data_IF_694693603338
#
_entry.id   IF_694693603338
#
_cell.length_a   1.000
_cell.length_b   1.000
_cell.length_c   1.000
_cell.angle_alpha   90.00
_cell.angle_beta   90.00
_cell.angle_gamma   90.00
#
_symmetry.space_group_name_H-M   'P 1'
#
loop_
_entity.id
_entity.type
_entity.pdbx_description
1 polymer ?
#
# COMPACT_ATOMS: atom_id res chain seq x y z
N UNK A 1 -2.71 -0.49 9.47
CA UNK A 1 -3.68 -0.34 7.95
C UNK A 1 -4.12 -1.46 7.29
N UNK A 2 -3.71 -2.50 6.87
CA UNK A 2 -4.00 -3.67 6.08
C UNK A 2 -5.06 -4.12 6.87
N UNK A 3 -5.14 -4.48 8.19
CA UNK A 3 -6.08 -5.41 9.03
C UNK A 3 -7.49 -4.22 9.03
N UNK A 4 -6.97 -3.01 9.38
CA UNK A 4 -8.35 -2.22 9.45
C UNK A 4 -9.07 -2.08 8.44
N UNK A 5 -7.80 -1.96 7.23
CA UNK A 5 -9.01 -2.04 5.76
C UNK A 5 -9.79 -2.70 5.48
N UNK A 6 -9.31 -4.20 6.05
CA UNK A 6 -10.13 -5.64 6.22
C UNK A 6 -11.20 -5.70 7.15
N UNK A 7 -11.04 -5.36 8.06
CA UNK A 7 -12.63 -4.75 9.08
C UNK A 7 -13.53 -4.05 8.37
N UNK A 8 -13.24 -2.98 7.66
CA UNK A 8 -13.87 -2.16 7.23
C UNK A 8 -14.26 -2.43 5.78
N UNK A 9 -14.22 -3.27 5.32
CA UNK A 9 -14.57 -4.10 3.86
C UNK A 9 -15.12 -5.38 3.92
N UNK A 10 -15.07 -6.38 5.30
CA UNK A 10 -16.14 -7.25 5.89
C UNK A 10 -17.02 -6.18 6.63
N UNK A 11 -17.23 -5.32 7.12
CA UNK A 11 -18.28 -4.38 7.51
C UNK A 11 -19.30 -3.85 6.32
N UNK A 12 -18.47 -3.42 5.20
CA UNK A 12 -18.92 -3.04 4.41
C UNK A 12 -19.75 -4.23 3.34
N UNK A 13 -19.45 -5.18 3.18
CA UNK A 13 -20.26 -6.65 2.95
C UNK A 13 -20.91 -7.03 3.93
N UNK A 14 -20.85 -6.84 4.94
CA UNK A 14 -22.09 -7.35 5.87
C UNK A 14 -23.55 -6.69 5.66
N UNK A 15 -23.46 -4.96 5.80
CA UNK A 15 -24.16 -4.06 5.68
C UNK A 15 -24.46 -4.11 4.38
N UNK A 16 -23.95 -4.69 3.62
CA UNK A 16 -24.00 -4.03 1.30
C UNK A 16 -23.81 -2.38 1.66
N UNK A 17 -23.16 -2.16 2.46
CA UNK A 17 -22.72 -0.33 1.69
C UNK A 17 -21.28 -0.34 0.62
N UNK A 18 -21.51 0.27 -0.25
CA UNK A 18 -21.27 1.18 -1.10
C UNK A 18 -19.63 1.42 -1.01
N UNK A 19 -18.81 0.99 -1.67
CA UNK A 19 -17.25 1.13 -1.77
C UNK A 19 -16.92 1.96 -2.89
N UNK A 20 -16.53 2.76 -3.07
CA UNK A 20 -16.25 3.96 -4.32
C UNK A 20 -14.46 4.18 -3.83
N UNK A 21 -13.47 4.24 -5.28
CA UNK A 21 -12.65 4.74 -5.07
C UNK A 21 -12.05 5.69 -6.01
N UNK A 22 -11.57 6.47 -5.15
CA UNK A 22 -10.44 7.80 -5.79
C UNK A 22 -9.20 7.79 -5.81
N UNK A 23 -9.09 8.72 -6.32
CA UNK A 23 -7.56 8.90 -6.96
C UNK A 23 -6.76 10.34 -7.25
N UNK A 24 -6.02 10.89 -6.31
CA UNK A 24 -5.43 12.43 -6.10
C UNK A 24 -4.43 12.51 -7.31
N UNK A 25 -4.86 13.25 -8.00
CA UNK A 25 -3.66 13.74 -9.18
C UNK A 25 -2.52 14.30 -8.50
N UNK A 26 -1.10 14.25 -8.78
CA UNK A 26 0.01 14.91 -8.20
C UNK A 26 -0.16 15.20 -6.71
N UNK A 27 -0.10 14.34 -6.04
CA UNK A 27 -0.44 13.98 -4.52
C UNK A 27 0.42 14.88 -3.91
N UNK A 28 1.64 14.95 -4.03
CA UNK A 28 2.44 15.61 -3.16
C UNK A 28 3.08 17.15 -3.01
N UNK A 29 2.37 17.78 -4.77
CA UNK A 29 2.07 19.37 -4.96
C UNK A 29 1.09 19.75 -4.48
N UNK A 30 0.40 18.96 -3.78
CA UNK A 30 -0.64 19.55 -2.92
C UNK A 30 -0.80 19.67 -1.81
N UNK A 31 0.69 19.66 -1.14
CA UNK A 31 1.08 19.94 0.48
C UNK A 31 1.78 21.09 0.28
N UNK A 32 1.40 21.96 1.36
CA UNK A 32 2.10 22.83 1.55
C UNK A 32 3.62 22.69 2.38
N UNK A 33 5.14 23.47 2.09
CA UNK A 33 5.76 23.80 3.13
C UNK A 33 6.49 24.34 4.14
N UNK A 34 6.38 24.13 5.07
CA UNK A 34 6.88 25.18 6.14
C UNK A 34 8.32 25.31 6.32
N UNK A 35 9.44 24.77 5.82
CA UNK A 35 10.65 24.74 5.61
C UNK A 35 11.17 25.21 4.19
N UNK A 36 12.05 26.27 4.22
CA UNK A 36 12.60 26.54 2.63
C UNK A 36 13.44 25.53 2.56
N UNK A 37 12.92 25.04 1.16
CA UNK A 37 13.45 23.96 0.52
C UNK A 37 14.02 24.78 -0.84
N UNK A 38 15.16 24.41 -1.08
CA UNK A 38 15.87 24.60 -2.30
C UNK A 38 16.58 23.69 -3.46
N UNK A 39 16.11 23.72 -4.90
CA UNK A 39 16.84 22.71 -5.58
C UNK A 39 17.36 23.47 -6.90
N UNK A 40 17.95 22.47 -7.38
CA UNK A 40 18.99 23.15 -8.69
C UNK A 40 17.68 23.33 -9.46
N UNK A 41 18.16 24.35 -10.77
CA UNK A 41 17.18 24.36 -11.91
C UNK A 41 17.42 23.02 -12.70
N UNK A 42 16.06 22.68 -13.13
CA UNK A 42 15.80 21.46 -13.56
C UNK A 42 16.55 21.00 -15.20
N UNK A 43 17.10 20.12 -15.70
CA UNK A 43 17.91 20.17 -17.04
C UNK A 43 16.65 20.56 -17.54
N UNK A 44 16.94 21.12 -18.92
CA UNK A 44 15.96 22.06 -19.79
C UNK A 44 15.18 23.42 -19.62
N UNK A 45 15.73 23.87 -18.08
CA UNK A 45 14.49 24.94 -17.44
C UNK A 45 16.29 26.44 -16.64
N UNK A 46 17.37 25.98 -17.15
CA UNK A 46 18.35 26.80 -16.29
C UNK A 46 18.68 27.81 -16.96
N UNK A 47 17.79 28.76 -16.37
CA UNK A 47 17.80 30.30 -17.32
C UNK A 47 19.30 31.12 -17.45
N UNK A 48 19.97 31.32 -18.19
CA UNK A 48 20.89 31.61 -19.27
C UNK A 48 21.55 32.64 -17.78
N UNK A 49 20.69 33.66 -17.51
CA UNK A 49 21.20 34.78 -16.82
C UNK A 49 21.55 34.56 -15.67
N UNK A 50 21.03 33.44 -15.29
CA UNK A 50 21.07 32.96 -13.50
C UNK A 50 21.29 31.33 -13.19
N UNK A 51 22.43 31.03 -13.97
CA UNK A 51 22.78 29.70 -13.95
C UNK A 51 23.27 29.17 -12.57
N UNK A 52 23.78 30.06 -11.92
CA UNK A 52 23.95 29.87 -10.75
C UNK A 52 22.83 30.10 -9.32
N UNK A 53 21.53 30.47 -9.92
CA UNK A 53 20.86 30.36 -8.93
C UNK A 53 19.78 29.25 -8.65
N UNK A 54 19.44 29.05 -7.61
CA UNK A 54 18.78 28.17 -7.08
C UNK A 54 17.04 28.33 -7.18
N UNK A 55 16.15 27.17 -7.21
CA UNK A 55 14.86 27.43 -6.97
C UNK A 55 14.74 26.91 -5.63
N UNK A 56 13.57 28.58 -5.15
CA UNK A 56 13.16 27.94 -3.98
C UNK A 56 11.69 27.35 -3.68
N UNK A 57 11.43 26.24 -3.64
CA UNK A 57 10.29 25.48 -3.41
C UNK A 57 9.22 26.20 -2.77
N UNK A 58 7.83 26.43 -3.89
CA UNK A 58 6.53 26.95 -2.85
C UNK A 58 5.71 25.93 -2.62
N UNK A 59 5.66 24.75 -3.19
CA UNK A 59 5.36 23.89 -2.74
C UNK A 59 5.69 22.48 -2.60
N UNK A 60 5.71 21.41 -1.73
CA UNK A 60 6.27 20.06 -1.67
C UNK A 60 6.31 19.30 -3.20
N UNK A 61 7.46 19.33 -3.30
CA UNK A 61 7.59 18.11 -4.94
C UNK A 61 7.90 16.59 -4.11
N UNK A 62 7.56 15.66 -5.31
CA UNK A 62 7.98 14.47 -5.27
C UNK A 62 9.36 14.16 -4.83
N UNK A 63 10.17 13.29 -3.55
CA UNK A 63 11.62 13.42 -3.64
C UNK A 63 12.13 13.65 -2.01
N UNK A 64 11.58 14.89 -1.90
CA UNK A 64 11.64 15.32 -0.10
C UNK A 64 10.88 14.28 0.88
N UNK A 65 11.79 13.93 2.04
CA UNK A 65 10.60 13.34 2.72
C UNK A 65 9.73 13.90 3.78
N UNK A 66 9.55 14.85 3.48
CA UNK A 66 8.51 16.25 3.88
C UNK A 66 7.20 16.07 3.48
N UNK A 67 7.56 15.91 2.14
CA UNK A 67 6.47 15.50 0.92
C UNK A 67 5.26 15.01 1.21
N UNK A 68 5.18 13.47 2.13
CA UNK A 68 3.84 12.70 2.30
C UNK A 68 3.57 13.51 3.60
N UNK A 69 4.42 14.02 4.51
CA UNK A 69 3.68 14.69 5.72
C UNK A 69 2.91 16.07 5.81
N UNK A 70 4.09 16.74 4.32
CA UNK A 70 2.77 18.11 3.62
C UNK A 70 1.96 17.74 3.76
N UNK A 71 1.49 16.33 2.47
CA UNK A 71 0.29 15.91 1.93
C UNK A 71 -0.94 15.68 3.11
N UNK A 72 0.16 14.65 3.88
CA UNK A 72 -1.07 14.61 4.66
C UNK A 72 -1.66 15.57 6.09
N UNK A 73 -1.03 16.61 6.42
CA UNK A 73 -1.60 17.25 7.05
C UNK A 73 -2.68 18.24 6.26
N UNK A 74 -2.17 18.28 4.88
CA UNK A 74 -3.44 19.05 4.06
C UNK A 74 -4.91 18.45 3.72
N UNK A 75 -4.49 16.95 3.94
CA UNK A 75 -5.47 16.55 3.47
C UNK A 75 -6.52 16.13 4.83
N UNK A 76 -5.73 15.87 5.77
CA UNK A 76 -6.33 16.10 7.48
C UNK A 76 -7.14 16.85 7.73
N UNK A 77 -6.79 18.24 7.46
CA UNK A 77 -7.46 19.36 7.64
C UNK A 77 -8.48 19.65 6.83
N UNK A 78 -8.74 19.14 5.43
CA UNK A 78 -9.45 19.46 4.37
C UNK A 78 -10.80 18.08 5.07
N UNK A 79 -10.46 17.07 5.28
CA UNK A 79 -11.42 16.31 5.57
C UNK A 79 -12.29 16.35 6.99
N UNK A 80 -11.07 17.25 8.21
CA UNK A 80 -11.80 17.14 9.52
C UNK A 80 -12.67 18.34 8.90
N UNK A 81 -12.40 19.36 8.24
CA UNK A 81 -13.42 20.21 7.93
C UNK A 81 -14.49 19.96 7.63
N UNK A 82 -14.79 19.22 6.64
CA UNK A 82 -16.01 18.33 6.60
C UNK A 82 -16.71 17.32 7.43
N UNK A 83 -16.48 17.58 8.69
CA UNK A 83 -16.73 17.09 10.02
C UNK A 83 -16.10 15.38 9.88
N UNK A 84 -15.45 14.64 8.89
CA UNK A 84 -14.63 13.76 9.57
C UNK A 84 -13.88 13.34 10.71
N UNK A 85 -14.01 12.44 11.28
CA UNK A 85 -13.13 12.14 12.66
C UNK A 85 -12.09 11.22 12.38
N UNK A 86 -10.70 11.23 12.72
CA UNK A 86 -9.77 10.03 12.29
C UNK A 86 -9.77 8.95 13.61
N UNK A 87 -10.14 8.08 13.03
CA UNK A 87 -10.00 6.91 13.87
C UNK A 87 -8.85 6.69 14.70
N UNK A 88 -9.01 6.09 16.43
CA UNK A 88 -7.60 5.99 17.49
C UNK A 88 -7.00 5.25 16.67
N UNK A 89 -5.86 5.12 16.65
CA UNK A 89 -4.89 4.14 16.61
C UNK A 89 -4.57 3.91 14.65
N UNK A 90 -5.26 4.62 14.36
CA UNK A 90 -5.37 4.08 12.34
C UNK A 90 -5.41 5.67 11.82
N UNK A 91 -3.87 6.14 11.74
CA UNK A 91 -4.31 7.83 10.74
C UNK A 91 -4.44 7.92 9.50
N UNK A 92 -5.12 6.86 8.70
CA UNK A 92 -5.14 6.76 7.37
C UNK A 92 -6.72 6.52 7.48
N UNK A 93 -7.50 5.81 8.48
CA UNK A 93 -8.73 6.07 8.40
C UNK A 93 -9.68 6.78 9.20
N UNK A 94 -10.27 7.45 8.91
CA UNK A 94 -11.67 8.88 8.90
C UNK A 94 -13.27 7.95 9.05
N UNK A 95 -13.65 8.62 9.77
CA UNK A 95 -15.07 8.10 9.97
C UNK A 95 -15.87 9.37 10.30
N UNK A 96 -17.28 9.45 9.59
CA UNK A 96 -18.36 10.26 9.64
C UNK A 96 -19.19 9.71 9.88
N UNK A 97 -20.39 10.02 11.18
CA UNK A 97 -21.81 9.54 11.14
C UNK A 97 -22.70 10.76 11.39
N UNK A 98 -23.42 11.17 10.78
CA UNK A 98 -24.75 11.21 10.75
C UNK A 98 -26.42 10.70 10.78
N UNK A 99 -27.25 10.52 11.95
CA UNK A 99 -27.93 10.03 12.52
C UNK A 99 -27.70 8.47 11.92
N UNK A 100 -28.41 7.95 10.75
CA UNK A 100 -28.26 6.56 10.70
C UNK A 100 -27.29 6.30 9.52
N UNK A 101 -26.64 7.12 8.82
CA UNK A 101 -25.53 7.30 7.74
C UNK A 101 -23.84 6.73 8.34
N UNK A 102 -23.41 6.02 7.82
CA UNK A 102 -22.07 5.85 8.39
C UNK A 102 -21.30 6.13 7.29
N UNK A 103 -20.40 6.15 7.40
CA UNK A 103 -19.15 6.90 5.79
C UNK A 103 -17.74 6.46 6.81
N UNK A 104 -16.77 5.87 6.07
CA UNK A 104 -15.46 5.51 6.71
C UNK A 104 -14.66 6.30 5.15
N UNK A 105 -13.86 6.76 5.34
CA UNK A 105 -12.92 7.57 4.10
C UNK A 105 -11.23 6.91 4.69
N UNK A 106 -10.90 6.14 3.92
CA UNK A 106 -9.47 5.35 4.02
C UNK A 106 -8.31 6.08 3.23
N UNK A 107 -7.57 6.76 3.44
CA UNK A 107 -6.62 7.51 2.54
C UNK A 107 -5.35 7.02 2.74
N UNK A 108 -4.79 6.67 1.64
CA UNK A 108 -3.42 5.70 1.19
C UNK A 108 -2.62 6.33 0.03
N UNK A 109 -1.84 7.38 0.85
CA UNK A 109 -1.21 7.86 -0.18
C UNK A 109 -1.73 9.25 -1.55
N UNK A 110 -2.17 8.24 -2.53
CA UNK A 110 -3.19 8.97 -3.60
C UNK A 110 -4.67 8.35 -3.69
N UNK A 111 -4.26 6.74 -3.03
CA UNK A 111 -5.81 6.48 -3.61
C UNK A 111 -6.80 6.38 -2.44
N UNK A 112 -7.97 6.86 -2.48
CA UNK A 112 -8.88 7.21 -1.45
C UNK A 112 -9.76 5.93 -1.35
N UNK A 113 -10.46 5.47 -1.02
CA UNK A 113 -11.54 4.33 -0.44
C UNK A 113 -12.55 5.05 0.52
N UNK A 114 -13.86 5.71 -0.41
CA UNK A 114 -14.82 6.24 0.67
C UNK A 114 -16.11 4.98 0.73
N UNK A 115 -16.44 4.63 1.75
CA UNK A 115 -17.75 3.52 2.29
C UNK A 115 -18.52 3.87 3.14
N UNK A 116 -19.38 3.47 2.70
CA UNK A 116 -20.71 3.87 3.00
C UNK A 116 -22.28 3.19 2.80
N UNK A 117 -23.40 3.61 3.30
CA UNK A 117 -24.11 3.34 3.42
C UNK A 117 -25.44 4.60 2.80
N UNK A 118 -25.11 5.61 2.48
CA UNK A 118 -25.86 6.40 2.07
C UNK A 118 -24.97 7.02 1.19
N UNK A 119 -25.82 6.83 -0.29
CA UNK A 119 -25.51 7.28 -1.82
C UNK A 119 -25.15 8.81 -2.11
N UNK A 120 -25.89 9.26 -1.03
CA UNK A 120 -26.17 10.80 -1.46
C UNK A 120 -24.88 12.06 -1.16
N UNK A 121 -25.21 11.31 0.34
CA UNK A 121 -24.12 11.66 1.46
C UNK A 121 -22.34 11.24 0.41
N UNK A 122 -22.29 10.25 0.08
CA UNK A 122 -21.24 9.97 -0.85
C UNK A 122 -20.32 11.02 -1.72
N UNK A 123 -21.74 11.01 -2.40
CA UNK A 123 -21.75 12.12 -3.91
C UNK A 123 -21.27 13.10 -3.11
N UNK A 124 -21.82 13.85 -1.78
CA UNK A 124 -21.71 15.23 -1.51
C UNK A 124 -20.20 15.16 -1.23
N UNK A 125 -19.63 14.25 -0.78
CA UNK A 125 -17.92 14.26 0.30
C UNK A 125 -17.30 14.69 -1.91
N UNK A 126 -17.84 13.58 -2.41
CA UNK A 126 -17.08 14.12 -4.25
C UNK A 126 -17.09 15.50 -4.43
N UNK A 127 -18.20 16.33 -4.02
CA UNK A 127 -18.26 17.37 -4.40
C UNK A 127 -17.48 18.32 -3.72
N UNK A 128 -17.55 17.97 -2.59
CA UNK A 128 -16.48 19.04 -2.14
C UNK A 128 -15.01 18.58 -1.65
N UNK A 129 -14.43 17.81 -2.64
CA UNK A 129 -13.23 17.69 -2.69
C UNK A 129 -12.64 18.00 -4.18
N UNK A 130 -14.01 18.88 -4.50
CA UNK A 130 -13.64 19.49 -6.11
C UNK A 130 -12.37 20.48 -5.97
N UNK A 131 -11.91 21.35 -5.36
CA UNK A 131 -10.70 21.88 -4.52
C UNK A 131 -9.45 20.85 -4.86
N UNK A 132 -9.18 19.70 -4.38
CA UNK A 132 -8.15 19.04 -4.87
C UNK A 132 -8.46 18.36 -5.91
N UNK A 133 -7.20 18.51 -7.04
CA UNK A 133 -7.42 17.36 -8.14
C UNK A 133 -7.48 15.96 -8.35
N UNK A 134 -8.49 15.31 -8.06
CA UNK A 134 -8.99 14.16 -8.01
C UNK A 134 -9.66 13.42 -9.45
N UNK A 135 -9.66 12.09 -9.37
CA UNK A 135 -10.31 11.37 -10.12
C UNK A 135 -11.49 10.59 -9.59
N UNK A 136 -12.49 10.86 -9.82
CA UNK A 136 -13.27 9.43 -9.39
C UNK A 136 -13.32 8.21 -10.56
N UNK A 137 -12.87 7.43 -9.54
CA UNK A 137 -12.49 5.99 -10.24
C UNK A 137 -14.23 4.62 -10.42
N UNK A 138 -14.68 5.28 -9.73
CA UNK A 138 -16.20 4.69 -9.78
C UNK A 138 -16.19 3.39 -8.44
N UNK A 139 -16.94 2.87 -8.56
CA UNK A 139 -16.66 1.35 -7.43
C UNK A 139 -15.35 0.77 -7.54
N UNK A 140 -15.25 1.19 -6.41
CA UNK A 140 -13.45 0.14 -6.13
C UNK A 140 -13.28 -1.29 -6.59
N UNK A 141 -12.27 -1.25 -7.33
CA UNK A 141 -11.95 -2.55 -7.65
C UNK A 141 -10.32 -2.70 -7.52
N UNK A 142 -9.74 -2.13 -6.67
CA UNK A 142 -8.71 -2.28 -6.23
C UNK A 142 -8.00 -1.66 -5.20
N UNK A 143 -7.45 -1.95 -4.07
CA UNK A 143 -7.17 -1.08 -3.10
C UNK A 143 -5.53 -1.67 -2.59
N UNK A 144 -4.74 -0.52 -2.56
CA UNK A 144 -3.21 -1.20 -2.46
C UNK A 144 -2.66 -2.26 -3.44
N UNK A 145 -2.86 -2.16 -4.31
CA UNK A 145 -2.80 -3.19 -5.84
C UNK A 145 -3.15 -4.78 -5.55
N UNK A 146 -4.07 -4.75 -4.49
CA UNK A 146 -5.33 -5.92 -3.96
C UNK A 146 -6.32 -5.33 -4.77
N UNK A 147 -6.81 -7.12 -5.75
CA UNK A 147 -8.22 -6.57 -6.46
C UNK A 147 -9.07 -6.97 -5.49
N UNK A 148 -10.32 -6.35 -5.54
CA UNK A 148 -11.60 -6.12 -4.27
C UNK A 148 -12.23 -6.99 -5.90
N UNK A 149 -13.24 -8.17 -5.25
CA UNK A 149 -14.26 -8.76 -5.80
C UNK A 149 -15.11 -8.90 -4.88
N UNK A 150 -16.27 -8.73 -5.49
CA UNK A 150 -17.73 -8.30 -4.69
C UNK A 150 -18.98 -8.93 -5.25
N UNK A 151 -19.41 -9.76 -4.35
CA UNK A 151 -20.92 -10.46 -4.74
C UNK A 151 -21.67 -9.97 -3.32
N UNK A 152 -22.71 -8.71 -3.68
CA UNK A 152 -23.74 -9.02 -2.82
C UNK A 152 -24.40 -9.54 -2.56
N UNK A 153 -25.18 -10.60 -3.63
CA UNK A 153 -26.13 -11.51 -3.56
C UNK A 153 -25.68 -12.59 -2.34
N UNK A 154 -24.22 -12.77 -2.01
CA UNK A 154 -23.79 -13.56 -0.91
C UNK A 154 -23.00 -12.60 0.19
N UNK A 155 -23.37 -11.03 0.29
CA UNK A 155 -22.73 -10.65 1.26
C UNK A 155 -20.87 -10.74 1.43
N UNK A 156 -20.15 -11.00 -0.25
CA UNK A 156 -18.92 -11.63 0.03
C UNK A 156 -18.47 -10.33 -0.81
N UNK A 157 -17.10 -10.64 -0.39
CA UNK A 157 -15.98 -9.44 -0.45
C UNK A 157 -14.30 -10.85 -0.66
N UNK A 158 -14.12 -10.69 -1.73
CA UNK A 158 -12.54 -11.67 -1.71
C UNK A 158 -11.87 -10.53 -2.19
N UNK A 159 -10.53 -10.76 -1.88
CA UNK A 159 -9.29 -10.25 -1.90
C UNK A 159 -8.09 -11.15 -2.90
N UNK A 160 -7.98 -10.58 -3.97
CA UNK A 160 -6.82 -11.30 -4.53
C UNK A 160 -5.62 -10.52 -5.02
N UNK A 161 -4.50 -11.06 -4.85
CA UNK A 161 -3.32 -10.50 -5.38
C UNK A 161 -2.76 -11.42 -6.78
N UNK A 162 -3.45 -12.10 -7.49
CA UNK A 162 -3.02 -13.24 -8.47
C UNK A 162 -2.02 -12.41 -9.28
N UNK A 163 -2.18 -11.34 -9.91
CA UNK A 163 -1.36 -10.33 -10.75
C UNK A 163 0.42 -10.16 -9.85
N UNK A 164 0.16 -10.04 -8.99
CA UNK A 164 1.36 -9.68 -7.97
C UNK A 164 1.94 -11.13 -7.84
N UNK A 165 1.48 -12.26 -7.45
CA UNK A 165 1.58 -13.72 -7.05
C UNK A 165 2.84 -14.13 -8.85
N UNK A 166 2.03 -13.83 -9.87
CA UNK A 166 2.06 -13.75 -11.18
C UNK A 166 3.62 -13.34 -11.68
N UNK A 167 3.64 -12.15 -11.33
CA UNK A 167 4.94 -11.40 -11.50
C UNK A 167 6.12 -12.05 -10.29
N UNK A 168 5.90 -12.31 -9.01
CA UNK A 168 6.92 -12.50 -8.01
C UNK A 168 7.08 -14.30 -8.39
N UNK A 169 6.20 -15.40 -9.27
CA UNK A 169 6.78 -16.75 -10.05
C UNK A 169 7.80 -16.30 -11.33
N UNK A 170 7.47 -15.89 -11.99
CA UNK A 170 8.10 -15.60 -12.92
C UNK A 170 9.44 -15.30 -12.39
N UNK A 171 9.18 -13.66 -11.98
CA UNK A 171 10.91 -13.14 -11.38
C UNK A 171 11.48 -14.45 -11.15
N UNK A 172 10.97 -15.30 -9.74
CA UNK A 172 11.49 -16.27 -9.59
C UNK A 172 11.71 -17.65 -10.59
N UNK A 173 11.17 -17.35 -11.57
CA UNK A 173 11.36 -18.34 -12.24
C UNK A 173 10.59 -19.77 -12.23
N UNK A 174 9.42 -19.33 -11.35
CA UNK A 174 8.84 -21.01 -10.71
C UNK A 174 7.23 -20.98 -11.03
N UNK A 175 6.94 -20.04 -12.43
CA UNK A 175 6.06 -20.00 -13.36
C UNK A 175 5.36 -21.37 -14.00
N UNK A 176 6.29 -22.32 -14.49
CA UNK A 176 5.92 -23.61 -14.16
C UNK A 176 6.39 -24.78 -13.56
N UNK A 177 6.53 -24.31 -12.24
CA UNK A 177 6.49 -25.00 -10.75
C UNK A 177 5.58 -25.98 -11.08
N UNK A 178 5.40 -27.11 -10.26
CA UNK A 178 4.41 -27.97 -9.86
C UNK A 178 3.87 -27.41 -8.67
N UNK A 179 2.35 -27.14 -8.86
CA UNK A 179 1.76 -26.83 -7.33
C UNK A 179 1.89 -28.05 -6.36
N UNK A 180 2.62 -27.39 -5.04
CA UNK A 180 2.36 -28.51 -3.90
C UNK A 180 1.38 -28.54 -2.59
N UNK A 181 1.03 -28.88 -2.52
CA UNK A 181 -0.04 -29.14 -1.12
C UNK A 181 0.36 -28.50 -0.22
N UNK A 182 1.68 -28.76 0.29
CA UNK A 182 1.68 -27.96 1.77
C UNK A 182 3.05 -27.32 1.43
N UNK A 183 2.71 -25.79 2.62
CA UNK A 183 4.23 -24.67 2.10
C UNK A 183 5.29 -25.41 2.71
N UNK A 184 5.63 -26.20 3.81
CA UNK A 184 6.78 -27.01 4.14
C UNK A 184 6.62 -28.48 4.04
N UNK A 185 7.61 -28.92 3.57
CA UNK A 185 7.33 -30.34 3.93
C UNK A 185 7.54 -30.96 5.58
N UNK A 186 6.93 -31.95 5.78
CA UNK A 186 6.85 -32.56 7.08
C UNK A 186 8.20 -33.11 7.38
N UNK A 187 9.18 -32.52 8.36
CA UNK A 187 10.65 -33.17 8.76
C UNK A 187 11.86 -32.43 8.32
N UNK A 188 11.30 -31.61 7.83
CA UNK A 188 12.46 -30.28 6.87
C UNK A 188 12.72 -29.89 8.46
N UNK A 189 13.69 -29.90 8.56
CA UNK A 189 14.58 -29.04 9.92
C UNK A 189 15.55 -27.78 9.35
N UNK A 190 15.20 -26.54 9.65
CA UNK A 190 16.42 -25.53 9.24
C UNK A 190 17.01 -25.30 10.49
N UNK A 191 18.49 -25.34 10.76
CA UNK A 191 19.01 -25.49 11.62
C UNK A 191 20.14 -24.18 11.44
N UNK A 192 20.84 -23.60 12.30
CA UNK A 192 21.76 -22.18 12.39
C UNK A 192 22.98 -22.84 11.77
N UNK A 193 23.50 -24.43 11.83
CA UNK A 193 24.74 -25.07 11.27
C UNK A 193 24.69 -25.03 10.04
N UNK A 194 23.56 -24.69 9.39
CA UNK A 194 23.24 -25.06 7.92
C UNK A 194 23.97 -23.49 7.41
N UNK A 195 23.87 -22.74 7.68
CA UNK A 195 24.55 -20.89 7.24
C UNK A 195 25.82 -21.37 7.25
N UNK A 196 26.49 -20.47 6.03
CA UNK A 196 27.46 -20.45 5.42
C UNK A 196 28.84 -19.99 6.31
N UNK A 197 29.49 -20.65 6.40
CA UNK A 197 30.57 -20.08 7.53
C UNK A 197 31.97 -19.94 6.53
N UNK A 198 32.53 -20.33 5.29
CA UNK A 198 33.30 -19.81 4.71
C UNK A 198 32.80 -19.00 3.71
N UNK A 199 34.11 -17.93 2.90
CA UNK A 199 33.83 -17.49 1.90
C UNK A 199 33.11 -17.68 0.55
N UNK A 200 33.49 -19.15 0.43
CA UNK A 200 33.31 -20.05 -0.86
C UNK A 200 31.68 -20.15 -0.60
N UNK A 201 31.49 -20.52 0.59
CA UNK A 201 29.61 -20.85 0.66
C UNK A 201 28.92 -19.51 0.48
N UNK A 202 29.30 -18.21 1.31
CA UNK A 202 28.98 -17.07 1.31
C UNK A 202 28.81 -16.79 -0.56
N UNK A 203 29.86 -16.94 -1.50
CA UNK A 203 29.78 -16.63 -2.89
C UNK A 203 29.11 -16.92 -3.69
N UNK A 204 28.50 -18.48 -3.33
CA UNK A 204 27.53 -19.40 -3.83
C UNK A 204 25.98 -19.11 -3.91
N UNK A 205 25.95 -18.23 -2.06
CA UNK A 205 24.89 -17.94 -2.08
C UNK A 205 24.42 -16.19 -2.72
N UNK A 206 25.28 -15.51 -2.99
CA UNK A 206 24.96 -14.02 -3.32
C UNK A 206 24.67 -14.33 -4.52
N UNK A 207 24.74 -14.98 -5.49
CA UNK A 207 23.91 -15.04 -7.39
C UNK A 207 22.29 -15.40 -6.67
N UNK A 208 21.79 -16.37 -5.16
CA UNK A 208 20.25 -16.39 -5.29
C UNK A 208 19.71 -15.08 -3.84
N UNK A 209 18.96 -14.96 -4.82
CA UNK A 209 18.14 -13.71 -4.34
C UNK A 209 16.68 -13.96 -3.24
N UNK A 210 17.83 -14.24 -2.00
CA UNK A 210 17.11 -14.88 -1.20
C UNK A 210 15.95 -13.87 -0.35
N UNK A 211 16.84 -12.98 0.14
CA UNK A 211 16.20 -11.83 1.07
C UNK A 211 15.10 -11.47 0.05
N UNK A 212 14.98 -11.26 -0.97
CA UNK A 212 14.17 -10.77 -2.17
C UNK A 212 12.88 -12.06 -2.73
N UNK A 213 13.10 -12.93 -2.05
CA UNK A 213 11.80 -13.86 -2.32
C UNK A 213 11.07 -13.92 -1.32
N UNK A 214 12.10 -14.19 -0.25
CA UNK A 214 11.71 -13.82 1.21
C UNK A 214 10.21 -13.02 1.34
N UNK A 215 10.94 -11.71 1.01
CA UNK A 215 10.42 -10.55 1.13
C UNK A 215 8.77 -10.25 0.35
N UNK A 216 9.31 -10.40 -1.13
CA UNK A 216 8.12 -10.91 -2.19
C UNK A 216 6.43 -11.77 -1.48
N UNK A 217 7.31 -13.04 -0.74
CA UNK A 217 6.66 -14.35 -0.31
C UNK A 217 5.77 -13.32 1.03
N UNK A 218 6.91 -12.38 1.64
CA UNK A 218 5.98 -11.90 3.05
C UNK A 218 4.90 -10.69 2.60
N UNK A 219 5.30 -9.87 1.64
CA UNK A 219 4.03 -9.24 1.54
C UNK A 219 3.17 -10.07 0.84
N UNK A 220 2.93 -11.09 -0.09
CA UNK A 220 1.89 -11.86 -0.35
C UNK A 220 1.38 -12.62 1.01
N UNK A 221 2.11 -12.85 2.13
CA UNK A 221 1.00 -13.59 3.02
C UNK A 221 0.63 -12.54 4.09
N UNK A 222 1.16 -11.45 3.97
CA UNK A 222 0.50 -10.57 4.95
C UNK A 222 -1.20 -9.20 4.38
N UNK A 223 -1.17 -9.74 3.22
CA UNK A 223 -2.08 -9.20 2.05
C UNK A 223 -3.20 -10.16 1.89
N UNK A 224 -2.75 -11.59 1.17
CA UNK A 224 -3.51 -12.00 1.01
C UNK A 224 -3.68 -13.76 1.35
N UNK A 225 -1.82 -14.26 1.83
CA UNK A 225 -1.92 -15.49 2.07
C UNK A 225 -0.98 -16.20 2.83
N UNK A 226 -2.30 -16.03 4.02
CA UNK A 226 -2.13 -16.55 5.84
C UNK A 226 -1.37 -17.88 5.58
N UNK A 227 -2.10 -18.95 4.78
CA UNK A 227 -1.51 -19.97 4.52
C UNK A 227 0.26 -20.30 4.38
N UNK A 228 0.45 -19.38 4.15
CA UNK A 228 2.36 -19.69 4.09
C UNK A 228 3.14 -19.12 5.28
N UNK A 229 2.28 -19.00 6.13
CA UNK A 229 2.56 -17.74 7.51
C UNK A 229 3.89 -18.38 8.12
N UNK A 230 3.95 -20.15 8.19
CA UNK A 230 4.41 -20.80 8.84
C UNK A 230 5.89 -20.79 7.98
N UNK A 231 5.71 -21.31 7.33
CA UNK A 231 7.08 -21.53 5.47
C UNK A 231 7.99 -20.03 6.13
N UNK A 232 6.84 -19.02 5.55
CA UNK A 232 7.65 -17.86 5.96
C UNK A 232 8.58 -17.41 7.19
N UNK A 233 7.70 -17.70 8.45
CA UNK A 233 8.34 -17.59 9.62
C UNK A 233 9.62 -18.16 9.99
N UNK A 234 9.41 -19.77 9.37
CA UNK A 234 10.89 -20.82 9.62
C UNK A 234 12.40 -20.35 8.34
N UNK A 235 12.04 -20.17 6.99
CA UNK A 235 12.71 -19.43 6.60
C UNK A 235 13.32 -18.07 6.41
N UNK A 236 12.55 -17.06 7.19
CA UNK A 236 12.91 -15.67 7.12
C UNK A 236 13.63 -15.47 8.45
N UNK A 237 14.15 -16.96 9.06
CA UNK A 237 14.84 -16.43 10.37
C UNK A 237 16.64 -16.52 9.66
N UNK A 238 16.85 -17.36 8.53
CA UNK A 238 17.95 -17.42 7.83
C UNK A 238 18.31 -15.99 7.12
N UNK A 239 17.59 -15.09 6.83
CA UNK A 239 17.43 -13.98 5.43
C UNK A 239 18.64 -13.33 5.74
N UNK A 240 19.62 -12.94 6.69
CA UNK A 240 20.78 -12.41 6.95
C UNK A 240 21.96 -13.62 6.27
N UNK A 241 22.01 -14.33 6.71
CA UNK A 241 22.81 -15.11 6.21
C UNK A 241 22.33 -16.93 5.55
N UNK A 242 21.69 -17.03 4.82
CA UNK A 242 21.01 -18.08 4.48
C UNK A 242 22.09 -18.97 3.48
N UNK A 243 21.91 -20.16 4.21
CA UNK A 243 22.63 -21.66 3.32
C UNK A 243 21.66 -22.34 2.21
N UNK A 244 22.65 -22.96 1.29
CA UNK A 244 21.74 -23.82 0.34
C UNK A 244 20.75 -24.54 0.54
N UNK A 245 20.87 -25.02 2.08
CA UNK A 245 19.23 -25.82 2.42
C UNK A 245 18.15 -25.06 3.02
N UNK A 246 18.57 -23.79 3.29
CA UNK A 246 17.22 -22.78 3.52
C UNK A 246 16.28 -22.72 2.18
#
# INVERSE_FOLDING_TARGET
MLKSVRIILAIAAFYDYEIWQMDVKTTFLNGYLKEELYMMQPEGFVDPKGANKVCKLQRSIYGPVQASRSWNICFDSVIKAYGFIQTFGEACIYKKVSGSSVEFLILYVDDILLIGNDTEFLNSIKGYFKNIPMKDLGEASYILGIKIYRDRSRRLIGLSQSTYLHKVLKKFKMDQAKKGFLPVLQGVQLIQTQCPTTAEDREKMKVIPYASAIGSIMYAMLCTRLDVCLAINLVGRYQSNPGVDH
#
